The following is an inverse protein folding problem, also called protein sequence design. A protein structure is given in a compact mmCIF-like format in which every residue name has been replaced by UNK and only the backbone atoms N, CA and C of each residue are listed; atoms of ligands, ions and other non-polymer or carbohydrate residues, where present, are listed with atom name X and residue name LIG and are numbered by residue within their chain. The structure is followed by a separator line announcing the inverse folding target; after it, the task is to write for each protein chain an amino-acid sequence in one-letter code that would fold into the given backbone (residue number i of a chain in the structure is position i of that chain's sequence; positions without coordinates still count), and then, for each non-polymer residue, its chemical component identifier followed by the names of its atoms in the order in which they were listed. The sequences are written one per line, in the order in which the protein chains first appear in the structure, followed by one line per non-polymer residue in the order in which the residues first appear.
data_IF_560196648303
#
_entry.id   IF_560196648303
#
_cell.length_a   1.000
_cell.length_b   1.000
_cell.length_c   1.000
_cell.angle_alpha   90.00
_cell.angle_beta   90.00
_cell.angle_gamma   90.00
#
_symmetry.space_group_name_H-M   'P 1'
#
loop_
_entity.id
_entity.type
_entity.pdbx_description
1 polymer ?
#
# COMPACT_ATOMS: atom_id res chain seq x y z
N UNK A 1 -18.22 2.73 13.62
CA UNK A 1 -17.01 3.85 13.65
C UNK A 1 -16.09 4.08 12.99
N UNK A 2 -15.58 5.30 11.87
CA UNK A 2 -15.30 5.89 10.81
C UNK A 2 -13.88 5.91 11.77
N UNK A 3 -12.70 5.75 11.36
CA UNK A 3 -11.51 5.92 11.85
C UNK A 3 -10.42 6.53 10.61
N UNK A 4 -10.12 7.81 11.07
CA UNK A 4 -8.94 8.53 10.06
C UNK A 4 -7.41 7.88 10.36
N UNK A 5 -7.22 7.52 9.13
CA UNK A 5 -5.89 7.03 8.83
C UNK A 5 -5.02 7.77 8.37
N UNK A 6 -3.76 8.34 8.57
CA UNK A 6 -3.00 8.91 7.72
C UNK A 6 -1.79 8.41 8.45
N UNK A 7 -0.84 8.12 7.22
CA UNK A 7 0.47 7.37 7.37
C UNK A 7 1.36 8.36 6.38
N UNK A 8 2.24 8.66 6.89
CA UNK A 8 3.20 10.19 5.98
C UNK A 8 4.58 9.10 7.00
N UNK A 9 5.01 8.40 6.55
CA UNK A 9 5.92 7.39 6.86
C UNK A 9 7.12 7.08 5.58
N UNK A 10 7.85 7.67 5.06
CA UNK A 10 8.82 7.99 3.95
C UNK A 10 9.73 6.39 3.79
N UNK A 11 8.24 5.28 3.78
CA UNK A 11 8.40 3.72 3.40
C UNK A 11 9.17 3.80 1.58
N UNK A 12 9.70 3.15 1.76
CA UNK A 12 11.20 2.64 0.38
C UNK A 12 10.69 1.33 0.30
N UNK A 13 9.64 0.78 -1.22
CA UNK A 13 9.84 0.02 -1.75
C UNK A 13 10.14 -0.25 -2.86
N UNK A 14 10.76 -1.77 -3.61
CA UNK A 14 10.98 -1.95 -5.14
C UNK A 14 9.72 -2.89 -5.68
N UNK A 15 9.51 -2.05 -6.69
CA UNK A 15 8.49 -2.89 -7.45
C UNK A 15 8.60 -3.71 -8.67
N UNK A 16 8.61 -4.61 -8.86
CA UNK A 16 9.05 -5.61 -10.40
C UNK A 16 8.23 -4.96 -11.41
N UNK A 17 8.17 -4.29 -12.32
CA UNK A 17 7.23 -3.96 -13.28
C UNK A 17 7.38 -4.68 -14.32
N UNK A 18 6.18 -5.59 -14.85
CA UNK A 18 6.33 -6.70 -15.65
C UNK A 18 6.16 -6.06 -17.33
N UNK A 19 6.83 -5.53 -17.97
CA UNK A 19 6.41 -4.52 -19.22
C UNK A 19 6.22 -5.64 -20.13
N UNK A 20 4.87 -6.02 -20.89
CA UNK A 20 4.59 -6.08 -22.28
C UNK A 20 4.64 -5.47 -23.36
N UNK A 21 5.52 -5.58 -23.63
CA UNK A 21 5.76 -4.77 -24.93
C UNK A 21 6.77 -6.08 -25.82
N UNK A 22 5.68 -6.74 -26.70
CA UNK A 22 6.20 -7.34 -27.94
C UNK A 22 6.31 -9.13 -27.45
N UNK A 23 6.77 -9.91 -27.94
CA UNK A 23 6.82 -11.11 -28.01
C UNK A 23 7.99 -11.69 -26.66
N UNK A 24 8.49 -10.49 -25.81
CA UNK A 24 9.69 -10.49 -25.06
C UNK A 24 9.06 -9.94 -23.84
N UNK A 25 9.06 -10.43 -22.63
CA UNK A 25 8.76 -9.77 -21.28
C UNK A 25 10.09 -9.33 -20.90
N UNK A 26 9.72 -7.49 -20.78
CA UNK A 26 10.33 -6.93 -19.65
C UNK A 26 10.48 -6.83 -18.27
N UNK A 27 11.43 -6.91 -18.05
CA UNK A 27 11.07 -6.68 -16.15
C UNK A 27 11.81 -5.61 -15.69
N UNK A 28 11.35 -4.29 -14.91
CA UNK A 28 11.99 -3.12 -14.81
C UNK A 28 12.06 -2.73 -13.56
N UNK A 29 12.61 -2.42 -12.62
CA UNK A 29 13.02 -2.83 -10.95
C UNK A 29 12.47 -1.19 -10.72
N UNK A 30 11.35 -0.80 -10.41
CA UNK A 30 11.11 0.71 -9.89
C UNK A 30 10.94 0.77 -8.57
N UNK A 31 11.78 1.55 -7.91
CA UNK A 31 11.67 2.14 -6.22
C UNK A 31 10.17 2.89 -6.24
N UNK A 32 9.47 2.35 -5.21
CA UNK A 32 8.33 3.60 -4.53
C UNK A 32 9.81 4.06 -3.49
N UNK A 33 9.25 6.05 -3.58
CA UNK A 33 9.45 6.56 -2.54
C UNK A 33 8.31 7.40 -1.76
N UNK A 34 8.83 8.44 -0.77
CA UNK A 34 7.46 9.03 -0.54
C UNK A 34 6.25 8.08 -0.19
N UNK A 35 5.96 7.14 0.55
CA UNK A 35 4.59 6.82 -0.29
C UNK A 35 3.92 7.20 1.04
N UNK A 36 2.60 7.79 0.61
CA UNK A 36 1.69 8.79 1.77
C UNK A 36 0.34 7.87 1.41
N UNK A 37 -0.58 7.45 2.49
CA UNK A 37 -1.97 7.30 2.61
C UNK A 37 -2.55 8.22 3.84
N UNK A 38 -3.61 8.61 3.01
CA UNK A 38 -4.97 9.34 3.87
C UNK A 38 -6.46 8.70 2.93
N UNK A 39 -6.85 8.48 4.48
CA UNK A 39 -7.99 8.41 3.89
C UNK A 39 -9.31 7.79 5.71
N UNK A 40 -10.32 7.23 5.01
CA UNK A 40 -11.02 6.92 6.06
C UNK A 40 -11.30 5.67 6.28
N UNK A 41 -11.26 4.41 7.46
CA UNK A 41 -11.18 3.71 7.51
C UNK A 41 -12.87 3.44 8.34
N UNK A 42 -13.14 2.21 7.83
CA UNK A 42 -14.55 1.27 9.02
C UNK A 42 -13.74 0.31 9.08
N UNK A 43 -14.18 -0.04 10.82
CA UNK A 43 -13.91 -1.23 11.51
C UNK A 43 -14.72 -1.87 12.29
N UNK A 44 -14.97 -3.12 11.96
CA UNK A 44 -15.99 -4.48 12.53
C UNK A 44 -15.42 -5.48 13.07
N UNK A 45 -16.24 -5.45 14.37
CA UNK A 45 -15.22 -6.48 15.57
C UNK A 45 -16.84 -7.03 15.29
N UNK A 46 -16.13 -8.42 14.98
CA UNK A 46 -17.58 -9.80 15.43
C UNK A 46 -16.76 -10.22 17.15
N UNK A 47 -17.84 -10.07 17.49
CA UNK A 47 -17.43 -10.88 19.05
C UNK A 47 -18.30 -12.43 19.13
N UNK A 48 -17.62 -12.78 20.04
CA UNK A 48 -17.71 -14.41 20.18
C UNK A 48 -18.36 -14.60 21.79
N UNK A 49 -18.49 -16.00 22.31
CA UNK A 49 -19.68 -15.77 23.82
C UNK A 49 -18.03 -16.36 24.32
N UNK A 50 -16.56 -17.30 23.58
CA UNK A 50 -16.20 -17.40 24.64
C UNK A 50 -14.70 -16.53 24.38
N UNK A 51 -13.59 -16.43 25.20
CA UNK A 51 -12.36 -15.84 25.36
C UNK A 51 -11.48 -16.38 23.85
N UNK A 52 -10.77 -15.00 23.24
CA UNK A 52 -10.83 -14.02 23.56
C UNK A 52 -11.93 -12.56 23.44
N UNK A 53 -13.24 -13.28 23.21
CA UNK A 53 -14.23 -12.34 23.03
C UNK A 53 -14.52 -12.13 21.48
N UNK A 54 -13.41 -12.02 20.64
CA UNK A 54 -13.09 -11.20 19.45
C UNK A 54 -13.02 -12.65 18.23
N UNK A 55 -13.83 -12.83 17.53
CA UNK A 55 -13.59 -14.27 16.45
C UNK A 55 -13.24 -13.67 15.18
N UNK A 56 -12.96 -11.95 14.71
CA UNK A 56 -12.59 -11.75 13.55
C UNK A 56 -12.53 -9.69 14.16
N UNK A 57 -11.75 -9.15 12.64
CA UNK A 57 -11.83 -8.17 12.90
C UNK A 57 -11.60 -7.98 10.94
N UNK A 58 -12.92 -7.03 11.06
CA UNK A 58 -12.78 -6.72 9.66
C UNK A 58 -12.31 -5.45 9.44
N UNK A 59 -11.85 -4.68 8.48
CA UNK A 59 -11.59 -3.09 8.17
C UNK A 59 -11.87 -2.91 6.36
N UNK A 60 -11.99 -1.60 6.16
CA UNK A 60 -11.88 -1.17 5.22
C UNK A 60 -12.15 0.34 4.86
N UNK A 61 -11.25 1.08 3.51
CA UNK A 61 -11.77 2.23 3.20
C UNK A 61 -13.37 2.37 3.15
N UNK A 62 -13.59 3.89 3.65
CA UNK A 62 -15.32 4.06 3.66
C UNK A 62 -15.06 4.94 2.20
N UNK A 63 -14.05 5.43 1.35
CA UNK A 63 -13.90 5.99 0.47
C UNK A 63 -12.57 5.92 -0.07
N UNK A 64 -12.35 5.88 -1.30
CA UNK A 64 -11.10 5.69 -2.48
C UNK A 64 -9.76 6.50 -1.57
N UNK A 65 -8.35 5.97 -0.33
CA UNK A 65 -7.58 6.89 0.22
C UNK A 65 -6.98 7.76 -1.10
N UNK A 66 -6.54 8.92 -0.62
CA UNK A 66 -5.80 9.45 -1.45
C UNK A 66 -4.47 8.62 -0.90
N UNK A 67 -3.70 8.17 -2.04
CA UNK A 67 -2.63 7.70 -1.96
C UNK A 67 -1.37 8.47 -3.00
N UNK A 68 -0.18 9.12 -2.22
CA UNK A 68 0.64 9.61 -2.85
C UNK A 68 2.19 8.82 -2.84
N UNK A 69 2.36 8.82 -4.05
CA UNK A 69 4.00 8.18 -3.69
C UNK A 69 4.90 8.95 -5.36
N UNK A 70 6.17 8.47 -5.17
CA UNK A 70 6.91 8.73 -6.16
C UNK A 70 8.10 7.81 -6.72
N UNK A 71 7.92 7.62 -8.14
CA UNK A 71 8.59 6.34 -8.84
C UNK A 71 9.66 6.90 -9.13
N UNK A 72 10.82 6.12 -9.24
CA UNK A 72 12.21 6.31 -9.59
C UNK A 72 12.78 4.83 -10.22
N UNK A 73 12.89 4.85 -10.84
CA UNK A 73 14.14 4.01 -11.57
C UNK A 73 15.09 3.29 -10.63
N UNK A 74 14.93 2.10 -10.26
CA UNK A 74 15.91 1.46 -9.44
C UNK A 74 17.45 1.54 -9.89
N UNK A 75 18.79 2.13 -9.70
CA UNK A 75 19.81 1.71 -10.54
C UNK A 75 19.75 1.78 -11.73
N UNK A 76 19.00 2.58 -12.57
CA UNK A 76 19.21 2.84 -14.06
C UNK A 76 20.09 3.74 -14.39
N UNK A 77 20.43 4.95 -13.31
CA UNK A 77 21.04 5.88 -13.55
C UNK A 77 21.89 6.24 -11.86
N UNK A 78 22.86 5.64 -11.98
CA UNK A 78 23.51 5.61 -10.74
C UNK A 78 24.56 6.84 -10.37
N UNK A 79 23.99 8.15 -10.42
CA UNK A 79 24.60 9.32 -10.39
C UNK A 79 25.57 8.82 -8.82
N UNK A 80 26.60 8.31 -9.32
CA UNK A 80 28.02 8.40 -8.15
C UNK A 80 28.84 9.87 -8.74
#
# INVERSE_FOLDING_TARGET
YQIGLRYTGGARMLLLLTLKFGFIPVVVPVGIRHFDIDGELWVKLRLIPSEPWVGAVSWAFVSLPKIKFELAPFRLFNLM
#
